data_IF_018407011890
#
_entry.id   IF_018407011890
#
_cell.length_a   1.000
_cell.length_b   1.000
_cell.length_c   1.000
_cell.angle_alpha   90.00
_cell.angle_beta   90.00
_cell.angle_gamma   90.00
#
_symmetry.space_group_name_H-M   'P 1'
#
loop_
_entity.id
_entity.type
_entity.pdbx_description
1 polymer ?
#
# COMPACT_ATOMS: atom_id res chain seq x y z
N UNK A 1 -2.43 1.40 18.07
CA UNK A 1 -2.04 2.66 16.93
C UNK A 1 -1.49 1.75 15.76
N UNK A 2 -2.69 2.16 14.42
CA UNK A 2 -2.32 1.84 13.30
C UNK A 2 -1.16 2.04 12.27
N UNK A 3 -0.17 1.48 12.43
CA UNK A 3 1.40 1.89 11.71
C UNK A 3 1.17 2.40 10.57
N UNK A 4 1.31 3.86 10.08
CA UNK A 4 0.90 3.94 8.83
C UNK A 4 2.15 3.46 7.82
N UNK A 5 1.17 3.11 6.59
CA UNK A 5 1.87 2.37 5.53
C UNK A 5 2.86 3.33 4.71
N UNK A 6 4.23 3.23 4.92
CA UNK A 6 5.24 4.12 4.32
C UNK A 6 4.87 4.22 2.70
N UNK A 7 5.11 5.85 2.22
CA UNK A 7 5.04 5.68 0.64
C UNK A 7 6.21 5.03 0.46
N UNK A 8 6.03 4.03 -0.50
CA UNK A 8 7.44 3.67 -1.63
C UNK A 8 7.67 3.94 -2.81
N UNK A 9 8.56 5.10 -2.93
CA UNK A 9 9.02 5.34 -4.19
C UNK A 9 9.33 4.17 -5.59
N UNK A 10 8.77 4.21 -6.35
CA UNK A 10 8.79 3.28 -7.10
C UNK A 10 10.17 3.62 -8.74
N UNK A 11 10.01 5.23 -9.21
CA UNK A 11 10.61 5.53 -9.99
C UNK A 11 10.40 7.26 -9.99
N UNK A 12 11.68 7.51 -10.26
CA UNK A 12 11.87 9.23 -10.04
C UNK A 12 12.39 9.16 -11.49
N UNK A 13 12.40 10.01 -12.48
CA UNK A 13 12.81 10.53 -13.64
C UNK A 13 12.81 12.43 -13.82
N UNK A 14 13.77 12.51 -14.40
CA UNK A 14 13.77 13.90 -15.00
C UNK A 14 13.22 13.66 -16.38
N UNK A 15 12.31 14.83 -16.45
CA UNK A 15 11.69 15.06 -17.65
C UNK A 15 11.86 16.18 -18.32
N UNK A 16 12.09 16.19 -19.84
CA UNK A 16 12.24 17.96 -20.15
C UNK A 16 10.67 18.10 -20.24
N UNK A 17 10.08 19.90 -19.65
CA UNK A 17 9.20 20.51 -19.98
C UNK A 17 9.79 21.83 -20.57
N UNK A 18 9.58 21.96 -22.09
CA UNK A 18 9.52 23.21 -22.80
C UNK A 18 10.86 23.52 -22.53
N UNK A 19 11.13 24.39 -21.85
CA UNK A 19 11.99 25.26 -21.29
C UNK A 19 12.86 24.48 -19.86
N UNK A 20 12.32 23.67 -19.43
CA UNK A 20 12.72 23.41 -17.89
C UNK A 20 12.89 22.06 -17.64
N UNK A 21 13.82 21.61 -16.86
CA UNK A 21 13.44 19.96 -15.99
C UNK A 21 12.34 19.94 -14.95
N UNK A 22 12.01 18.35 -15.22
CA UNK A 22 11.06 18.68 -13.88
C UNK A 22 11.06 17.59 -13.32
N UNK A 23 11.12 16.66 -12.10
CA UNK A 23 11.34 15.70 -12.02
C UNK A 23 9.84 15.03 -11.26
N UNK A 24 9.56 13.82 -11.82
CA UNK A 24 8.39 13.40 -11.56
C UNK A 24 8.72 11.93 -10.58
N UNK A 25 8.28 11.72 -9.30
CA UNK A 25 8.52 10.75 -8.77
C UNK A 25 6.91 10.13 -8.20
N UNK A 26 6.97 8.66 -8.67
CA UNK A 26 5.83 7.80 -8.92
C UNK A 26 6.35 6.83 -7.76
N UNK A 27 4.91 7.12 -6.82
CA UNK A 27 5.25 5.92 -5.64
C UNK A 27 4.02 5.23 -5.57
N UNK A 28 4.33 4.27 -5.01
CA UNK A 28 3.06 3.15 -4.07
C UNK A 28 2.80 3.27 -2.83
N UNK A 29 1.29 3.54 -2.52
CA UNK A 29 0.87 3.66 -1.18
C UNK A 29 -0.12 2.39 -1.06
N UNK A 30 0.46 1.39 0.14
CA UNK A 30 -0.47 0.71 0.62
C UNK A 30 -2.03 1.93 1.20
N UNK A 31 -3.12 1.20 0.83
CA UNK A 31 -4.08 1.93 1.39
C UNK A 31 -5.02 0.83 2.11
N UNK A 32 -5.12 1.09 3.39
CA UNK A 32 -6.74 0.19 4.00
C UNK A 32 -7.86 0.46 3.38
N UNK A 33 -8.65 -0.50 3.67
CA UNK A 33 -10.28 -0.81 3.17
C UNK A 33 -11.19 0.45 3.15
N UNK A 34 -10.93 1.35 4.20
CA UNK A 34 -11.76 2.88 4.36
C UNK A 34 -11.96 3.55 3.34
N UNK A 35 -11.00 3.66 2.07
CA UNK A 35 -10.82 4.38 1.37
C UNK A 35 -11.45 3.91 -0.12
N UNK A 36 -11.98 2.80 -0.33
CA UNK A 36 -11.81 2.20 -1.88
C UNK A 36 -13.33 1.65 -1.88
N UNK A 37 -14.04 1.66 -0.77
CA UNK A 37 -15.02 0.83 -0.20
C UNK A 37 -15.10 -0.93 -1.03
N UNK A 38 -13.91 -0.83 -1.59
CA UNK A 38 -13.74 -2.64 -2.00
C UNK A 38 -13.16 -3.37 -0.93
N UNK A 39 -13.49 -4.98 -1.24
CA UNK A 39 -13.17 -5.92 -0.56
C UNK A 39 -11.91 -6.42 -1.03
N UNK A 40 -10.56 -5.82 -0.36
CA UNK A 40 -9.12 -6.33 -0.62
C UNK A 40 -8.00 -5.26 0.00
N UNK A 41 -6.61 -5.84 -0.05
CA UNK A 41 -5.49 -5.06 0.02
C UNK A 41 -5.60 -3.79 -0.98
N UNK A 42 -5.39 -2.88 -1.26
CA UNK A 42 -5.15 -1.49 -2.36
C UNK A 42 -3.83 -1.35 -2.24
N UNK A 43 -3.45 -1.10 -3.58
CA UNK A 43 -2.00 -0.42 -3.37
C UNK A 43 -2.29 0.81 -4.81
N UNK A 44 -2.24 2.09 -4.60
CA UNK A 44 -2.66 3.20 -4.74
C UNK A 44 -1.64 4.00 -5.47
N UNK A 45 -1.05 4.13 -6.94
CA UNK A 45 -0.25 5.15 -7.60
C UNK A 45 -0.18 6.60 -7.60
N UNK A 46 0.47 7.02 -7.08
CA UNK A 46 0.32 8.41 -7.20
C UNK A 46 1.65 9.26 -7.95
N UNK A 47 1.37 10.18 -8.02
CA UNK A 47 2.84 10.79 -8.56
C UNK A 47 2.70 12.61 -8.08
N UNK A 48 4.13 13.23 -8.08
CA UNK A 48 3.96 14.15 -7.12
C UNK A 48 5.42 14.69 -8.61
N UNK A 49 4.90 16.53 -9.12
CA UNK A 49 5.90 16.72 -9.68
C UNK A 49 6.83 17.94 -8.70
N UNK A 50 8.21 17.78 -8.78
CA UNK A 50 9.22 18.58 -8.04
C UNK A 50 10.10 19.51 -9.13
N UNK A 51 11.03 20.06 -7.85
CA UNK A 51 11.98 20.61 -9.03
C UNK A 51 13.59 20.27 -8.80
N UNK A 52 14.32 20.35 -9.26
CA UNK A 52 15.63 19.91 -8.77
C UNK A 52 16.03 20.57 -7.62
N UNK A 53 15.62 21.18 -7.14
CA UNK A 53 16.55 21.84 -5.86
C UNK A 53 15.56 20.60 -4.60
N UNK A 54 14.18 20.51 -4.37
CA UNK A 54 13.33 19.65 -4.09
C UNK A 54 13.27 17.83 -4.29
N UNK A 55 14.11 17.85 -5.02
CA UNK A 55 14.82 16.52 -4.96
C UNK A 55 15.60 16.30 -4.97
N UNK A 56 17.01 17.11 -5.18
CA UNK A 56 18.04 16.68 -4.62
C UNK A 56 18.04 16.78 -2.54
N UNK A 57 17.37 17.48 -1.99
CA UNK A 57 17.09 17.83 -0.66
C UNK A 57 16.47 16.55 -0.42
N UNK A 58 15.46 15.90 -1.12
CA UNK A 58 14.80 14.72 -0.87
C UNK A 58 15.49 13.70 -0.69
N UNK A 59 16.48 13.04 -2.40
CA UNK A 59 17.82 12.46 -1.87
C UNK A 59 18.84 12.57 -1.27
N UNK A 60 19.50 13.63 -0.70
CA UNK A 60 20.44 13.75 0.10
C UNK A 60 19.73 12.85 1.53
N UNK A 61 18.17 13.44 1.99
CA UNK A 61 17.80 13.12 3.12
C UNK A 61 17.55 11.95 3.43
N UNK A 62 16.90 10.68 2.31
CA UNK A 62 16.51 9.63 2.49
C UNK A 62 17.33 8.77 2.24
N UNK A 63 17.25 7.91 3.40
CA UNK A 63 18.40 7.13 3.48
C UNK A 63 18.16 5.94 2.69
N UNK A 64 19.72 5.86 1.66
CA UNK A 64 19.51 4.84 0.67
C UNK A 64 20.28 3.48 1.17
N UNK A 65 20.57 3.60 2.35
CA UNK A 65 20.60 1.96 3.03
C UNK A 65 19.63 1.24 3.88
N UNK A 66 18.54 0.88 3.26
CA UNK A 66 17.51 0.70 4.22
C UNK A 66 18.17 -0.56 5.62
N UNK A 67 19.32 -0.82 5.33
CA UNK A 67 20.08 -1.78 6.16
C UNK A 67 20.03 -1.37 7.39
N UNK A 68 20.33 -0.08 7.72
CA UNK A 68 20.38 0.68 9.05
C UNK A 68 19.29 0.83 9.29
N UNK A 69 18.28 -0.12 9.92
CA UNK A 69 17.50 -0.45 11.06
C UNK A 69 17.34 -0.03 12.43
N UNK A 70 17.91 1.07 12.24
CA UNK A 70 17.67 1.94 13.73
C UNK A 70 16.96 2.72 14.16
N UNK A 71 16.03 3.60 15.38
CA UNK A 71 15.05 4.07 15.73
C UNK A 71 14.76 5.19 14.77
N UNK A 72 16.30 6.16 15.15
CA UNK A 72 16.66 7.25 14.65
C UNK A 72 16.47 7.32 12.63
N UNK A 73 16.56 6.23 12.12
CA UNK A 73 16.09 6.34 10.73
C UNK A 73 14.91 5.96 10.11
N UNK A 74 14.31 5.33 11.07
CA UNK A 74 12.42 4.95 10.63
C UNK A 74 12.23 6.89 11.18
N UNK A 75 12.27 7.41 11.77
CA UNK A 75 11.60 8.69 12.36
C UNK A 75 12.05 9.55 10.85
N UNK A 76 13.67 9.96 10.65
CA UNK A 76 14.22 10.08 9.61
C UNK A 76 13.35 9.89 8.23
N UNK A 77 12.54 8.53 7.93
CA UNK A 77 12.26 8.19 6.93
C UNK A 77 10.28 9.13 6.94
N UNK A 78 9.50 8.63 8.38
CA UNK A 78 8.89 9.21 8.80
C UNK A 78 8.42 10.91 8.08
N UNK A 79 9.26 11.53 8.68
CA UNK A 79 9.28 12.73 8.65
C UNK A 79 9.16 13.48 6.94
N UNK A 80 10.38 12.30 6.38
CA UNK A 80 10.86 12.60 5.00
C UNK A 80 9.45 12.19 3.82
N UNK A 81 8.92 11.10 4.45
CA UNK A 81 7.68 10.56 3.71
C UNK A 81 6.44 11.54 3.49
N UNK A 82 6.37 12.08 5.10
CA UNK A 82 5.35 13.17 5.32
C UNK A 82 5.49 14.37 4.58
N UNK A 83 6.57 15.04 3.98
CA UNK A 83 6.67 16.24 2.95
C UNK A 83 6.27 15.94 2.04
N UNK A 84 6.77 15.05 1.71
CA UNK A 84 6.48 14.23 0.23
C UNK A 84 5.19 14.18 -0.41
N UNK A 85 4.52 13.37 0.76
CA UNK A 85 3.23 12.89 1.03
C UNK A 85 1.97 13.93 0.74
N UNK A 86 2.39 15.41 0.50
CA UNK A 86 1.17 16.44 -0.23
C UNK A 86 1.46 16.91 -1.69
N UNK A 87 0.35 17.02 -1.79
CA UNK A 87 -0.07 17.29 -3.29
C UNK A 87 0.31 16.33 -4.43
N UNK A 88 0.10 15.30 -3.44
CA UNK A 88 0.09 13.37 -4.40
C UNK A 88 -1.12 14.28 -5.56
N UNK A 89 -0.73 13.34 -6.97
CA UNK A 89 -2.01 13.40 -7.48
C UNK A 89 -2.29 11.88 -8.31
N UNK A 90 -3.63 11.23 -8.20
CA UNK A 90 -3.82 9.80 -7.67
C UNK A 90 -3.95 9.59 -9.59
N UNK A 91 -2.81 8.60 -9.88
CA UNK A 91 -2.52 7.91 -11.10
C UNK A 91 -4.00 6.64 -11.29
N UNK A 92 -3.47 5.95 -10.55
CA UNK A 92 -4.32 4.42 -10.56
C UNK A 92 -4.76 4.10 -9.17
N UNK A 93 -5.82 3.21 -8.97
CA UNK A 93 -5.41 2.34 -7.62
C UNK A 93 -5.96 0.99 -7.77
N UNK A 94 -5.35 -0.49 -7.60
CA UNK A 94 -5.52 -1.76 -7.91
C UNK A 94 -5.54 -2.58 -6.79
N UNK A 95 -6.51 -3.57 -6.85
CA UNK A 95 -7.05 -4.11 -5.74
C UNK A 95 -6.58 -5.69 -6.16
N UNK A 96 -5.74 -6.49 -5.09
CA UNK A 96 -5.11 -7.42 -4.84
C UNK A 96 -6.78 -8.07 -3.71
N UNK A 97 -7.61 -8.87 -4.97
CA UNK A 97 -8.24 -10.18 -4.62
C UNK A 97 -7.69 -11.01 -4.07
N UNK A 98 -8.14 -11.57 -2.82
CA UNK A 98 -7.44 -12.90 -2.46
C UNK A 98 -8.61 -13.81 -2.13
N UNK A 99 -8.79 -14.56 -3.51
CA UNK A 99 -9.72 -15.53 -3.97
C UNK A 99 -9.40 -16.33 -3.12
N UNK A 100 -10.24 -17.31 -2.32
CA UNK A 100 -10.35 -18.43 -1.96
C UNK A 100 -10.21 -20.07 -3.15
N UNK A 101 -9.51 -21.19 -2.94
CA UNK A 101 -9.36 -21.97 -4.03
C UNK A 101 -10.75 -22.60 -4.56
N UNK A 102 -10.89 -22.91 -5.72
CA UNK A 102 -11.89 -23.74 -6.31
C UNK A 102 -12.68 -24.50 -5.85
N UNK A 103 -13.53 -24.77 -5.27
CA UNK A 103 -14.69 -25.64 -4.20
C UNK A 103 -14.21 -25.57 -2.89
N UNK A 104 -13.44 -24.95 -2.43
CA UNK A 104 -13.80 -24.35 -1.53
C UNK A 104 -14.93 -24.18 -0.47
N UNK A 105 -15.76 -23.22 -0.77
CA UNK A 105 -16.38 -22.30 -1.18
C UNK A 105 -18.03 -23.45 -0.65
N UNK A 106 -18.05 -24.11 -1.81
CA UNK A 106 -18.77 -25.39 -2.32
C UNK A 106 -18.70 -26.08 -0.64
N UNK A 107 -17.39 -26.62 -0.50
CA UNK A 107 -17.38 -27.62 0.55
C UNK A 107 -17.96 -26.99 1.71
N UNK A 108 -17.05 -25.78 1.97
CA UNK A 108 -17.86 -24.96 3.40
C UNK A 108 -19.60 -25.02 3.33
N UNK A 109 -20.13 -24.85 2.43
CA UNK A 109 -21.70 -24.41 2.02
C UNK A 109 -22.31 -26.34 2.37
N UNK A 110 -21.56 -26.77 2.08
CA UNK A 110 -22.17 -28.74 2.41
C UNK A 110 -21.87 -28.77 3.63
N UNK A 111 -21.11 -28.67 4.63
CA UNK A 111 -20.30 -29.04 5.90
C UNK A 111 -21.67 -28.02 6.62
N UNK A 112 -21.53 -26.67 6.25
CA UNK A 112 -22.65 -25.95 7.05
C UNK A 112 -24.06 -26.72 6.62
N UNK A 113 -24.93 -27.07 5.37
CA UNK A 113 -25.78 -27.42 5.17
C UNK A 113 -25.82 -28.80 5.97
N UNK A 114 -24.80 -29.57 5.80
CA UNK A 114 -24.74 -31.16 7.28
C UNK A 114 -24.82 -30.43 8.83
N UNK A 115 -25.12 -29.50 8.96
CA UNK A 115 -25.42 -28.69 10.21
C UNK A 115 -24.09 -29.13 11.30
N UNK A 116 -22.69 -29.09 10.36
CA UNK A 116 -21.50 -29.35 11.14
C UNK A 116 -20.91 -27.67 11.46
N UNK A 117 -20.16 -27.76 13.00
CA UNK A 117 -19.58 -26.69 13.36
C UNK A 117 -18.48 -26.16 12.47
N UNK A 118 -17.74 -25.35 11.71
CA UNK A 118 -17.17 -24.83 11.18
C UNK A 118 -16.02 -24.03 11.92
N UNK A 119 -14.85 -24.31 11.87
CA UNK A 119 -13.85 -23.30 12.78
C UNK A 119 -12.61 -23.13 11.73
N UNK A 120 -12.73 -21.29 11.44
CA UNK A 120 -11.17 -21.56 11.10
C UNK A 120 -10.51 -20.47 11.83
N UNK A 121 -8.99 -21.24 11.62
CA UNK A 121 -7.77 -20.89 12.66
C UNK A 121 -7.37 -20.53 11.44
N UNK A 122 -6.41 -18.91 11.82
CA UNK A 122 -5.68 -18.01 10.73
C UNK A 122 -5.02 -17.83 12.07
N UNK A 123 -3.80 -17.57 11.38
CA UNK A 123 -2.52 -16.76 12.07
C UNK A 123 -2.43 -15.44 11.35
N UNK A 124 -3.09 -15.02 10.10
CA UNK A 124 -3.29 -13.79 9.45
C UNK A 124 -4.18 -12.93 10.37
N UNK A 125 -4.74 -11.80 9.66
CA UNK A 125 -5.03 -10.66 10.34
C UNK A 125 -6.92 -11.01 10.59
N UNK A 126 -7.31 -10.45 11.31
CA UNK A 126 -8.72 -10.72 12.06
C UNK A 126 -9.94 -10.63 10.78
N UNK A 127 -10.01 -9.43 9.75
CA UNK A 127 -10.28 -9.30 8.39
C UNK A 127 -10.23 -9.95 7.70
N UNK A 128 -9.45 -10.76 7.96
CA UNK A 128 -9.10 -12.13 6.57
C UNK A 128 -10.03 -13.32 6.95
N UNK A 129 -10.27 -13.57 8.37
CA UNK A 129 -11.08 -14.50 8.71
C UNK A 129 -12.41 -14.41 8.89
N UNK A 130 -12.94 -13.05 9.04
CA UNK A 130 -14.19 -12.52 8.86
C UNK A 130 -14.44 -12.43 7.07
N UNK A 131 -13.41 -12.16 6.47
CA UNK A 131 -13.62 -12.32 4.95
C UNK A 131 -14.12 -13.91 4.41
N UNK A 132 -13.46 -14.96 4.85
CA UNK A 132 -13.60 -16.46 4.38
C UNK A 132 -14.90 -16.43 4.86
N UNK A 133 -15.81 -16.40 6.04
CA UNK A 133 -16.57 -16.22 6.70
C UNK A 133 -17.82 -15.38 5.67
N UNK A 134 -17.73 -14.59 5.02
CA UNK A 134 -18.81 -13.85 4.65
C UNK A 134 -18.66 -13.52 3.10
N UNK A 135 -18.06 -14.53 2.55
CA UNK A 135 -17.81 -15.38 1.14
C UNK A 135 -19.83 -16.11 0.90
N UNK A 136 -20.06 -15.03 -0.06
CA UNK A 136 -21.03 -15.55 -0.44
C UNK A 136 -21.20 -16.77 -1.74
#
# INVERSE_FOLDING_TARGET
MARRSPLIIIQSRRVRKSTEFLFVCVAAKFVERSYLNLTGEGLVFVYQESDEEEYNQFDEEFPQDKNLASTDCEEIIEEVAERIEKDLILLAATIVEDKLRNGVLECINKLAQAGRKLWVLTGDKTETAERILHYE
#
